data_IF_137957879642
#
_entry.id   IF_137957879642
#
_cell.length_a   1.000
_cell.length_b   1.000
_cell.length_c   1.000
_cell.angle_alpha   90.00
_cell.angle_beta   90.00
_cell.angle_gamma   90.00
#
_symmetry.space_group_name_H-M   'P 1'
#
loop_
_entity.id
_entity.type
_entity.pdbx_description
1 polymer ?
#
# COMPACT_ATOMS: atom_id res chain seq x y z
N UNK A 1 38.50 -7.04 -46.15
CA UNK A 1 38.77 -7.94 -44.41
C UNK A 1 37.49 -7.96 -44.09
N UNK A 2 36.21 -9.01 -44.56
CA UNK A 2 35.23 -9.27 -43.34
C UNK A 2 35.06 -9.05 -42.47
N UNK A 3 34.32 -8.29 -42.24
CA UNK A 3 33.44 -8.21 -40.54
C UNK A 3 31.99 -9.00 -40.50
N UNK A 4 31.88 -10.15 -40.02
CA UNK A 4 30.42 -10.48 -39.99
C UNK A 4 30.17 -9.75 -38.64
N UNK A 5 28.83 -8.98 -38.74
CA UNK A 5 28.06 -8.45 -37.86
C UNK A 5 27.25 -9.43 -37.49
N UNK A 6 27.21 -9.81 -35.90
CA UNK A 6 26.05 -10.36 -35.33
C UNK A 6 24.60 -9.36 -35.38
N UNK A 7 23.48 -10.28 -35.70
CA UNK A 7 22.39 -9.64 -35.91
C UNK A 7 21.85 -9.97 -34.39
N UNK A 8 22.21 -8.65 -33.93
CA UNK A 8 21.14 -8.12 -32.70
C UNK A 8 19.89 -8.30 -33.05
N UNK A 9 19.12 -9.17 -32.60
CA UNK A 9 17.35 -9.47 -32.55
C UNK A 9 17.16 -8.06 -31.24
N UNK A 10 16.88 -7.21 -31.77
CA UNK A 10 15.84 -6.17 -31.17
C UNK A 10 14.57 -6.62 -30.61
N UNK A 11 14.39 -6.94 -29.59
CA UNK A 11 13.20 -7.99 -28.81
C UNK A 11 12.47 -6.82 -29.04
N UNK A 12 11.69 -6.20 -29.57
CA UNK A 12 10.50 -5.24 -29.57
C UNK A 12 9.33 -5.91 -28.24
N UNK A 13 9.97 -6.32 -27.01
CA UNK A 13 8.98 -6.23 -26.02
C UNK A 13 7.88 -5.33 -26.26
N UNK A 14 6.99 -5.20 -26.63
CA UNK A 14 5.97 -4.28 -26.43
C UNK A 14 5.91 -4.22 -25.00
N UNK A 15 5.34 -2.86 -24.10
CA UNK A 15 5.29 -2.71 -23.06
C UNK A 15 3.97 -3.60 -22.34
N UNK A 16 4.72 -4.88 -21.33
CA UNK A 16 3.92 -5.32 -20.55
C UNK A 16 3.36 -4.59 -19.39
N UNK A 17 1.65 -4.71 -19.95
CA UNK A 17 0.86 -4.53 -18.90
C UNK A 17 0.79 -4.43 -17.72
N UNK A 18 1.80 -3.74 -17.07
CA UNK A 18 1.56 -3.72 -15.53
C UNK A 18 0.08 -3.08 -15.28
N UNK A 19 -0.74 -3.86 -14.77
CA UNK A 19 -2.11 -3.38 -14.87
C UNK A 19 -1.94 -2.87 -13.02
N UNK A 20 -1.27 -1.47 -13.09
CA UNK A 20 -1.59 -0.74 -11.79
C UNK A 20 -2.75 -1.02 -11.04
N UNK A 21 -3.03 -2.90 -9.90
CA UNK A 21 -3.95 -2.97 -9.31
C UNK A 21 -4.26 -2.33 -7.80
N UNK A 22 -4.38 -0.72 -8.07
CA UNK A 22 -3.87 0.24 -7.13
C UNK A 22 -5.36 0.45 -6.74
N UNK A 23 -6.15 0.39 -6.03
CA UNK A 23 -7.46 0.43 -5.62
C UNK A 23 -7.60 2.00 -5.92
N UNK A 24 -8.99 2.62 -6.33
CA UNK A 24 -9.83 3.67 -5.85
C UNK A 24 -9.20 3.83 -4.57
N UNK A 25 -8.49 5.06 -3.79
CA UNK A 25 -8.31 5.23 -2.48
C UNK A 25 -9.31 6.11 -2.01
N UNK A 26 -10.12 6.16 -1.14
CA UNK A 26 -11.40 7.62 -0.56
C UNK A 26 -10.63 7.57 0.84
N UNK A 27 -10.25 8.71 1.19
CA UNK A 27 -9.86 9.18 2.46
C UNK A 27 -10.80 10.00 3.51
N UNK A 28 -12.34 9.43 2.98
CA UNK A 28 -13.55 9.79 3.87
C UNK A 28 -13.41 8.43 5.12
N UNK A 29 -12.97 9.03 6.40
CA UNK A 29 -13.35 8.13 7.65
C UNK A 29 -13.95 9.03 8.60
N UNK A 30 -14.29 7.85 10.04
CA UNK A 30 -14.28 8.86 11.11
C UNK A 30 -14.09 8.19 12.39
N UNK A 31 -14.01 8.57 13.40
CA UNK A 31 -13.44 8.01 14.74
C UNK A 31 -13.99 6.38 14.82
N UNK A 32 -15.21 6.75 14.48
CA UNK A 32 -16.18 5.25 14.97
C UNK A 32 -16.04 4.00 13.83
N UNK A 33 -15.24 4.76 12.99
CA UNK A 33 -14.79 3.52 11.92
C UNK A 33 -13.11 3.25 11.86
N UNK A 34 -12.47 3.97 12.58
CA UNK A 34 -11.09 3.28 12.74
C UNK A 34 -11.04 2.01 12.96
N UNK A 35 -9.86 1.38 11.90
CA UNK A 35 -9.55 0.41 12.09
C UNK A 35 -8.18 0.12 13.01
N UNK A 36 -7.48 0.84 12.57
CA UNK A 36 -6.22 1.19 13.21
C UNK A 36 -5.46 1.68 14.35
N UNK A 37 -6.73 3.18 14.66
CA UNK A 37 -6.50 4.43 15.51
C UNK A 37 -7.60 3.97 16.60
N UNK A 38 -7.11 3.98 18.21
CA UNK A 38 -8.36 4.10 19.25
C UNK A 38 -8.04 6.03 19.70
N UNK A 39 -9.02 6.36 19.40
CA UNK A 39 -9.53 7.74 20.38
C UNK A 39 -10.13 7.83 21.34
N UNK A 40 -9.63 7.80 22.77
CA UNK A 40 -9.83 8.12 24.10
C UNK A 40 -10.15 9.59 24.16
N UNK A 41 -10.88 10.43 25.36
CA UNK A 41 -10.44 12.03 25.38
C UNK A 41 -11.08 12.02 27.09
N UNK A 42 -10.94 12.17 27.58
CA UNK A 42 -10.89 12.28 28.87
C UNK A 42 -10.64 13.41 29.39
N UNK A 43 -11.76 15.02 29.17
CA UNK A 43 -11.44 16.02 29.82
C UNK A 43 -10.51 16.41 28.57
N UNK A 44 -9.21 17.25 29.05
CA UNK A 44 -8.18 18.27 28.56
C UNK A 44 -7.69 17.28 27.70
N UNK A 45 -7.68 16.29 27.96
CA UNK A 45 -6.42 14.87 27.39
C UNK A 45 -7.01 14.38 26.68
N UNK A 46 -6.38 14.12 25.41
CA UNK A 46 -6.81 13.22 24.52
C UNK A 46 -5.16 11.93 24.10
N UNK A 47 -5.81 10.84 24.16
CA UNK A 47 -4.76 9.67 24.05
C UNK A 47 -5.84 8.82 22.97
N UNK A 48 -4.65 8.64 22.08
CA UNK A 48 -4.44 8.39 20.54
C UNK A 48 -3.75 6.78 21.06
N UNK A 49 -4.16 5.53 20.80
CA UNK A 49 -3.54 4.76 20.35
C UNK A 49 -3.45 3.77 19.01
N UNK A 50 -2.38 3.32 18.87
CA UNK A 50 -1.69 2.70 17.62
C UNK A 50 -2.44 1.37 18.12
N UNK A 51 -3.30 0.74 17.21
CA UNK A 51 -3.90 -0.65 17.60
C UNK A 51 -3.63 -1.18 16.36
N UNK A 52 -2.87 -1.47 15.46
CA UNK A 52 -3.19 -1.86 13.83
C UNK A 52 -3.38 -2.88 13.90
N UNK A 53 -4.51 -3.41 13.05
CA UNK A 53 -5.34 -4.21 12.59
C UNK A 53 -4.22 -5.33 11.67
N UNK A 54 -3.46 -6.15 11.96
CA UNK A 54 -2.55 -6.84 11.06
C UNK A 54 -3.19 -7.52 10.04
N UNK A 55 -4.28 -7.52 9.51
CA UNK A 55 -5.06 -8.19 8.31
C UNK A 55 -5.81 -6.60 8.02
N UNK A 56 -5.70 -5.68 8.25
CA UNK A 56 -6.22 -4.76 7.75
C UNK A 56 -5.55 -3.90 6.68
N UNK A 57 -4.54 -4.35 5.94
CA UNK A 57 -3.86 -3.50 4.84
C UNK A 57 -5.01 -3.40 3.49
N UNK A 58 -4.25 -2.45 2.96
CA UNK A 58 -5.18 -1.67 1.66
C UNK A 58 -5.30 -2.36 0.94
N UNK A 59 -4.72 -3.29 0.86
CA UNK A 59 -4.43 -4.30 -0.40
C UNK A 59 -4.04 -5.80 0.07
N UNK A 60 -4.39 -6.86 -0.72
CA UNK A 60 -4.30 -8.44 -0.13
C UNK A 60 -2.59 -8.52 -0.50
N UNK A 61 -2.13 -9.43 0.08
CA UNK A 61 -1.04 -10.18 -0.10
C UNK A 61 0.03 -10.06 1.07
N UNK A 62 -0.18 -9.28 2.27
CA UNK A 62 0.76 -8.90 3.29
C UNK A 62 0.15 -8.58 4.54
N UNK A 63 0.52 -8.25 5.74
CA UNK A 63 0.24 -7.82 6.96
C UNK A 63 0.72 -7.37 7.80
N UNK A 64 0.32 -6.49 8.39
CA UNK A 64 0.54 -5.23 9.33
C UNK A 64 1.62 -5.43 10.68
N UNK A 65 2.52 -6.10 10.51
CA UNK A 65 3.24 -7.01 11.57
C UNK A 65 3.63 -5.84 12.30
N UNK A 66 3.24 -5.72 14.06
CA UNK A 66 4.20 -5.03 14.83
C UNK A 66 3.93 -3.61 14.45
N UNK A 67 2.91 -3.20 14.38
CA UNK A 67 2.27 -1.73 14.09
C UNK A 67 3.35 -1.42 12.79
N UNK A 68 3.47 -1.75 11.81
CA UNK A 68 3.64 -1.57 10.47
C UNK A 68 2.99 -1.25 9.80
N UNK A 69 2.62 0.32 8.81
CA UNK A 69 1.71 0.78 8.53
C UNK A 69 1.83 0.98 6.91
N UNK A 70 0.41 1.21 5.87
CA UNK A 70 0.50 1.73 4.90
C UNK A 70 -0.73 2.50 4.50
N UNK A 71 -1.24 3.01 3.30
CA UNK A 71 -1.90 4.46 3.16
C UNK A 71 -3.63 4.14 4.06
N UNK A 72 -3.97 2.69 4.20
CA UNK A 72 -5.35 2.22 4.66
C UNK A 72 -5.32 2.65 6.08
N UNK A 73 -4.01 2.65 7.07
CA UNK A 73 -4.20 2.58 8.33
C UNK A 73 -4.38 4.28 8.38
N UNK A 74 -5.84 3.97 9.10
CA UNK A 74 -6.36 4.61 9.25
C UNK A 74 -6.78 5.68 10.95
#
# INVERSE_FOLDING_TARGET
>A
MTSAGVPVTETDAAPVPIASDVPTVSFRTRPETYRHWKLAVDGEIATLTLDVDEQGGIVPGYELKLNSYDLGVD
#
